data_IF_681896249039
#
_entry.id   IF_681896249039
#
_cell.length_a   1.000
_cell.length_b   1.000
_cell.length_c   1.000
_cell.angle_alpha   90.00
_cell.angle_beta   90.00
_cell.angle_gamma   90.00
#
_symmetry.space_group_name_H-M   'P 1'
#
loop_
_entity.id
_entity.type
_entity.pdbx_description
1 polymer ?
#
# COMPACT_ATOMS: atom_id res chain seq x y z
N UNK A 1 -5.48 -24.18 2.53
CA UNK A 1 -4.45 -23.26 2.07
C UNK A 1 -3.99 -22.43 1.53
N UNK A 2 -3.73 -23.06 0.33
CA UNK A 2 -2.66 -23.04 -1.09
C UNK A 2 -4.46 -21.74 -1.87
N UNK A 3 -5.54 -22.96 -1.82
CA UNK A 3 -6.72 -21.98 -2.82
C UNK A 3 -6.94 -20.29 -1.53
N UNK A 4 -7.15 -20.45 -0.76
CA UNK A 4 -7.02 -19.09 -0.06
C UNK A 4 -6.27 -18.24 -0.36
N UNK A 5 -5.03 -18.38 -0.43
CA UNK A 5 -3.85 -17.65 -0.83
C UNK A 5 -4.17 -17.24 -2.30
N UNK A 6 -4.43 -18.08 -2.82
CA UNK A 6 -4.32 -17.71 -4.24
C UNK A 6 -5.92 -17.03 -4.74
N UNK A 7 -6.89 -17.21 -3.87
CA UNK A 7 -7.71 -16.35 -3.73
C UNK A 7 -7.89 -14.57 -3.43
N UNK A 8 -7.08 -14.76 -2.38
CA UNK A 8 -6.10 -13.10 -1.56
C UNK A 8 -5.89 -12.44 -3.30
N UNK A 9 -4.47 -13.59 -3.27
CA UNK A 9 -4.01 -12.69 -5.11
C UNK A 9 -4.48 -12.49 -5.43
N UNK A 10 -5.74 -12.86 -6.29
CA UNK A 10 -6.17 -12.48 -7.37
C UNK A 10 -6.93 -11.35 -6.98
N UNK A 11 -7.79 -11.69 -5.92
CA UNK A 11 -8.80 -10.02 -5.56
C UNK A 11 -7.81 -8.98 -5.27
N UNK A 12 -6.36 -9.31 -4.50
CA UNK A 12 -5.60 -7.89 -4.62
C UNK A 12 -5.74 -7.03 -5.95
N UNK A 13 -5.40 -7.56 -7.36
CA UNK A 13 -5.44 -7.56 -8.42
C UNK A 13 -6.60 -7.12 -8.89
N UNK A 14 -7.81 -6.97 -8.44
CA UNK A 14 -8.92 -6.71 -8.84
C UNK A 14 -9.60 -5.13 -8.29
N UNK A 15 -8.53 -5.12 -7.20
CA UNK A 15 -8.69 -3.66 -6.51
C UNK A 15 -7.53 -2.68 -6.97
N UNK A 16 -6.52 -3.17 -7.03
CA UNK A 16 -4.84 -2.75 -7.48
C UNK A 16 -4.60 -2.82 -8.80
N UNK A 17 -5.04 -2.91 -9.66
CA UNK A 17 -4.08 -3.57 -10.82
C UNK A 17 -2.98 -3.80 -11.08
N UNK A 18 -2.77 -2.24 -11.38
CA UNK A 18 -1.48 -1.18 -11.65
C UNK A 18 0.04 -1.70 -10.24
N UNK A 19 -0.68 -2.53 -9.31
CA UNK A 19 0.16 -3.48 -8.21
C UNK A 19 0.48 -4.91 -8.51
N UNK A 20 0.08 -5.12 -9.20
CA UNK A 20 -0.13 -6.65 -9.41
C UNK A 20 1.19 -7.81 -9.63
N UNK A 21 2.22 -6.59 -10.93
CA UNK A 21 3.28 -7.00 -10.68
C UNK A 21 4.39 -7.01 -10.16
N UNK A 22 4.09 -6.47 -9.31
CA UNK A 22 5.29 -6.52 -7.60
C UNK A 22 5.82 -7.13 -6.53
N UNK A 23 4.88 -8.03 -6.31
CA UNK A 23 4.79 -9.17 -5.61
C UNK A 23 4.17 -8.32 -3.91
N UNK A 24 5.13 -9.01 -2.87
CA UNK A 24 4.38 -8.41 -1.45
C UNK A 24 5.17 -6.93 -1.07
N UNK A 25 6.47 -6.60 -1.80
CA UNK A 25 6.48 -5.70 -0.86
C UNK A 25 5.29 -4.49 -1.52
N UNK A 26 4.93 -3.97 -2.42
CA UNK A 26 3.85 -2.88 -3.16
C UNK A 26 2.98 -3.49 -1.70
N UNK A 27 2.85 -4.33 -1.79
CA UNK A 27 1.56 -4.43 -0.93
C UNK A 27 1.69 -4.06 0.44
N UNK A 28 2.82 -4.36 1.16
CA UNK A 28 2.63 -4.21 2.14
C UNK A 28 2.72 -2.42 3.00
N UNK A 29 4.00 -1.71 1.37
CA UNK A 29 3.86 -0.52 1.61
C UNK A 29 2.39 0.05 1.78
N UNK A 30 1.27 -0.13 0.87
CA UNK A 30 -0.04 0.13 0.71
C UNK A 30 -0.93 -0.32 2.38
N UNK A 31 -0.19 -0.88 3.11
CA UNK A 31 -0.98 -2.08 3.98
C UNK A 31 -0.65 -0.59 5.57
N UNK A 32 0.47 -0.80 5.08
CA UNK A 32 1.28 0.08 6.56
C UNK A 32 0.40 1.36 6.17
N UNK A 33 0.88 2.31 5.18
CA UNK A 33 0.05 3.35 4.87
C UNK A 33 -1.44 3.50 5.36
N UNK A 34 -2.01 2.35 4.88
CA UNK A 34 -3.50 2.03 5.46
C UNK A 34 -3.41 2.00 7.23
N UNK A 35 -2.44 1.46 7.64
CA UNK A 35 -2.76 1.18 9.26
C UNK A 35 -2.40 3.01 9.61
N UNK A 36 -1.16 3.63 9.15
CA UNK A 36 -0.79 5.00 9.41
C UNK A 36 -2.32 5.86 9.42
N UNK A 37 -2.73 6.13 8.41
CA UNK A 37 -4.17 6.77 8.17
C UNK A 37 -4.93 6.22 9.08
N UNK A 38 -5.50 4.98 9.09
CA UNK A 38 -6.42 4.55 10.36
C UNK A 38 -6.07 5.26 11.68
N UNK A 39 -4.96 5.26 11.92
CA UNK A 39 -4.93 6.15 12.89
C UNK A 39 -4.32 7.48 13.54
N UNK A 40 -4.59 8.13 11.91
CA UNK A 40 -4.48 9.74 12.29
C UNK A 40 -3.12 9.82 11.87
N UNK A 41 -1.96 9.10 11.75
CA UNK A 41 -0.35 9.43 11.59
C UNK A 41 0.41 9.82 10.57
N UNK A 42 1.11 10.69 10.78
CA UNK A 42 1.72 11.00 9.23
C UNK A 42 2.99 10.66 9.43
N UNK A 43 3.13 9.32 8.34
CA UNK A 43 4.30 8.74 8.07
C UNK A 43 4.76 9.14 7.19
N UNK A 44 6.73 9.16 7.46
CA UNK A 44 7.74 9.24 6.88
C UNK A 44 7.94 8.76 5.82
N UNK A 45 8.94 8.55 4.69
CA UNK A 45 8.83 7.82 3.74
C UNK A 45 10.14 6.96 4.26
N UNK A 46 11.02 7.11 5.05
CA UNK A 46 12.03 6.32 5.61
C UNK A 46 11.28 5.36 6.55
N UNK A 47 10.62 5.76 7.23
CA UNK A 47 9.98 4.91 8.29
C UNK A 47 8.82 3.87 7.81
N UNK A 48 8.05 4.28 6.74
CA UNK A 48 7.41 3.57 5.82
C UNK A 48 8.10 2.41 5.03
N UNK A 49 9.37 2.61 4.40
CA UNK A 49 10.01 1.85 3.89
C UNK A 49 10.89 0.48 4.73
N UNK A 50 11.07 0.89 5.70
CA UNK A 50 11.48 0.09 6.63
C UNK A 50 10.39 -0.84 7.22
N UNK A 51 9.27 -0.35 7.58
CA UNK A 51 8.31 -1.02 8.34
C UNK A 51 7.71 -2.19 7.31
N UNK A 52 7.73 -1.70 5.86
CA UNK A 52 7.24 -2.34 4.38
C UNK A 52 8.34 -3.27 4.35
N UNK A 53 9.72 -3.37 4.93
CA UNK A 53 10.37 -4.44 4.55
C UNK A 53 11.27 -4.90 3.36
N UNK A 54 11.29 -3.71 2.76
CA UNK A 54 11.92 -3.81 1.33
C UNK A 54 12.49 -2.29 0.88
N UNK A 55 13.89 -2.91 0.14
CA UNK A 55 14.72 -1.81 -0.28
C UNK A 55 14.70 -0.51 -0.64
N UNK A 56 15.11 0.38 0.09
CA UNK A 56 14.90 2.19 0.20
C UNK A 56 14.16 2.43 -1.31
N UNK A 57 15.45 1.96 -2.56
CA UNK A 57 15.11 2.35 -3.86
C UNK A 57 14.10 1.63 -4.32
N UNK A 58 13.47 -0.06 -4.10
CA UNK A 58 12.44 -0.38 -4.57
C UNK A 58 11.42 -0.02 -4.26
N UNK A 59 11.09 0.99 -3.28
CA UNK A 59 10.07 0.97 -2.24
C UNK A 59 9.90 2.56 -2.97
N UNK A 60 11.21 3.36 -2.98
CA UNK A 60 10.67 4.95 -3.51
C UNK A 60 10.13 4.94 -4.94
N UNK A 61 10.47 3.79 -5.59
CA UNK A 61 10.11 3.13 -7.08
C UNK A 61 8.32 3.08 -6.94
N UNK A 62 7.85 2.49 -6.12
CA UNK A 62 6.67 1.92 -6.21
C UNK A 62 5.72 3.13 -5.63
N UNK A 63 6.40 3.90 -4.22
CA UNK A 63 6.05 5.10 -3.90
C UNK A 63 5.62 6.16 -5.17
N UNK A 64 6.82 6.58 -6.00
CA UNK A 64 6.46 7.44 -7.16
C UNK A 64 5.44 6.99 -8.34
N UNK A 65 5.24 5.30 -8.65
CA UNK A 65 4.31 4.76 -9.52
C UNK A 65 2.90 4.90 -8.36
N UNK A 66 2.76 4.62 -7.44
CA UNK A 66 1.38 4.87 -6.39
C UNK A 66 0.96 6.58 -6.87
N UNK A 67 1.74 7.41 -6.37
CA UNK A 67 1.43 8.54 -6.73
C UNK A 67 0.94 8.68 -8.46
N UNK A 68 1.87 8.31 -9.15
CA UNK A 68 1.45 8.71 -10.54
C UNK A 68 -0.07 8.08 -10.55
N UNK A 69 -0.06 6.70 -9.89
CA UNK A 69 -1.98 5.83 -10.22
C UNK A 69 -2.60 6.56 -9.51
N UNK A 70 -2.03 7.69 -8.34
CA UNK A 70 -3.47 8.60 -8.13
C UNK A 70 -3.97 8.16 -6.58
N UNK A 71 -2.92 6.36 -6.67
CA UNK A 71 -2.95 5.91 -5.17
C UNK A 71 -2.78 6.61 -3.94
N UNK A 72 -1.55 7.18 -3.61
CA UNK A 72 -1.01 7.94 -2.76
C UNK A 72 -0.57 9.09 -2.98
N UNK A 73 -0.52 10.05 -1.81
CA UNK A 73 -0.48 11.80 -2.28
C UNK A 73 0.92 11.81 -1.13
N UNK A 74 1.72 12.22 -2.28
CA UNK A 74 3.21 12.63 -1.70
C UNK A 74 3.47 14.40 -1.50
N UNK A 75 3.66 15.27 -0.64
CA UNK A 75 4.02 16.62 -1.20
C UNK A 75 5.26 16.98 -1.33
N UNK A 76 6.40 16.04 -0.97
CA UNK A 76 7.41 16.34 -1.20
C UNK A 76 8.64 15.51 -1.77
N UNK A 77 8.46 14.71 -2.90
CA UNK A 77 8.74 13.58 -3.72
C UNK A 77 10.12 13.58 -3.77
N UNK A 78 10.87 14.88 -3.83
CA UNK A 78 12.31 15.11 -3.69
C UNK A 78 13.10 15.50 -2.55
N UNK A 79 12.13 15.22 -1.18
CA UNK A 79 13.47 15.67 -0.13
C UNK A 79 13.37 14.23 0.64
N UNK A 80 14.50 13.65 1.43
CA UNK A 80 14.42 12.43 2.08
C UNK A 80 13.46 12.11 3.15
N UNK A 81 13.08 13.35 3.68
CA UNK A 81 12.00 13.43 5.14
C UNK A 81 10.80 14.59 4.44
N UNK A 82 10.22 13.48 3.05
CA UNK A 82 8.76 13.60 2.95
C UNK A 82 8.00 12.56 3.33
N UNK A 83 6.98 12.83 3.43
CA UNK A 83 5.32 12.02 4.00
C UNK A 83 4.91 11.79 2.64
N UNK A 84 4.27 10.16 2.89
CA UNK A 84 3.32 9.69 1.92
C UNK A 84 1.43 9.25 3.12
N UNK A 85 0.93 9.70 1.85
CA UNK A 85 -0.58 8.99 2.46
C UNK A 85 -1.46 8.63 1.33
N UNK A 86 -2.68 7.76 1.60
CA UNK A 86 -2.69 7.22 0.97
C UNK A 86 -4.04 8.51 0.69
N UNK A 87 -4.44 8.41 -0.85
CA UNK A 87 -5.49 8.54 -1.29
C UNK A 87 -7.17 8.51 -0.36
N UNK A 88 -8.36 9.57 -0.35
CA UNK A 88 -9.32 8.93 0.10
C UNK A 88 -9.92 7.67 -0.65
N UNK A 89 -9.34 7.56 -2.12
CA UNK A 89 -10.09 6.35 -2.83
C UNK A 89 -9.45 5.63 -2.78
N UNK A 90 -8.07 5.23 -2.50
CA UNK A 90 -7.08 3.90 -1.97
C UNK A 90 -7.32 3.62 -1.12
N UNK A 91 -7.78 4.43 0.12
CA UNK A 91 -8.15 4.25 1.77
C UNK A 91 -10.09 3.39 1.52
N UNK A 92 -10.48 3.64 0.46
CA UNK A 92 -11.78 3.05 0.65
C UNK A 92 -11.63 1.87 0.01
N UNK A 93 -10.99 1.58 -1.39
CA UNK A 93 -10.57 0.55 -1.92
C UNK A 93 -9.83 -0.98 -1.27
N UNK A 94 -8.44 -0.23 -0.22
CA UNK A 94 -8.32 -0.93 0.77
C UNK A 94 -8.99 -1.44 1.50
N UNK A 95 -10.11 -0.68 2.46
CA UNK A 95 -11.15 -1.07 3.32
C UNK A 95 -11.82 -2.15 2.70
N UNK A 96 -12.21 -2.08 1.63
CA UNK A 96 -13.52 -3.15 0.64
C UNK A 96 -12.71 -4.21 0.59
N UNK A 97 -11.25 -4.06 0.26
CA UNK A 97 -10.01 -5.55 -0.11
C UNK A 97 -10.20 -6.34 1.52
N UNK A 98 -10.06 -5.70 2.24
CA UNK A 98 -9.87 -6.26 4.19
C UNK A 98 -11.30 -6.87 3.82
N UNK A 99 -12.29 -6.12 3.90
CA UNK A 99 -14.01 -7.01 4.44
C UNK A 99 -14.09 -8.23 3.65
N UNK A 100 -13.46 -8.34 2.36
CA UNK A 100 -14.26 -9.23 1.41
C UNK A 100 -12.70 -9.82 1.18
N UNK A 101 -11.41 -9.58 2.21
CA UNK A 101 -10.55 -10.53 2.18
C UNK A 101 -11.01 -12.07 2.84
N UNK A 102 -10.77 -13.55 2.36
CA UNK A 102 -11.28 -14.64 2.93
C UNK A 102 -10.26 -14.91 4.72
N UNK A 103 -10.88 -14.96 5.74
CA UNK A 103 -9.98 -15.17 6.98
C UNK A 103 -9.65 -13.30 7.61
N UNK A 104 -10.36 -12.78 7.53
CA UNK A 104 -10.73 -11.05 8.16
C UNK A 104 -11.39 -11.74 9.12
N UNK A 105 -11.37 -11.29 10.45
CA UNK A 105 -12.50 -11.08 11.45
C UNK A 105 -13.68 -10.55 11.15
N UNK A 106 -14.92 -10.89 11.14
CA UNK A 106 -16.18 -9.37 11.13
C UNK A 106 -16.21 -9.20 12.85
#
# INVERSE_FOLDING_TARGET
>A
MAAVELQRRRLRSSYFPDVFFGGEHPWDILLVLFIAEQRGLHMAIAELLELSGGGTEAGNRWLAHFAKAGHVWMPDAGSGDGSAKLTSDAVRRLAKWLIASPGWPH
#
